data_IF_122361960123
#
_entry.id   IF_122361960123
#
_cell.length_a   1.000
_cell.length_b   1.000
_cell.length_c   1.000
_cell.angle_alpha   90.00
_cell.angle_beta   90.00
_cell.angle_gamma   90.00
#
_symmetry.space_group_name_H-M   'P 1'
#
loop_
_entity.id
_entity.type
_entity.pdbx_description
1 polymer ?
#
# COMPACT_ATOMS: atom_id res chain seq x y z
N UNK A 1 10.70 -10.25 7.09
CA UNK A 1 11.34 -11.35 6.63
C UNK A 1 12.99 -10.32 6.14
N UNK A 2 14.10 -11.05 5.82
CA UNK A 2 15.35 -11.03 6.15
C UNK A 2 15.03 -11.85 4.46
N UNK A 3 16.69 -11.77 3.49
CA UNK A 3 16.80 -12.37 2.23
C UNK A 3 17.07 -13.47 2.19
N UNK A 4 17.24 -14.36 3.52
CA UNK A 4 17.35 -15.60 3.28
C UNK A 4 16.03 -16.13 3.24
N UNK A 5 14.80 -15.83 3.66
CA UNK A 5 13.53 -16.09 3.53
C UNK A 5 12.70 -15.66 2.38
N UNK A 6 13.64 -14.86 1.38
CA UNK A 6 13.71 -14.89 -0.21
C UNK A 6 14.56 -15.90 -1.01
N UNK A 7 15.29 -15.99 -0.60
CA UNK A 7 16.19 -17.16 -1.26
C UNK A 7 15.58 -18.40 -0.81
N UNK A 8 14.98 -18.66 0.47
CA UNK A 8 13.94 -20.05 0.61
C UNK A 8 12.90 -20.36 -0.54
N UNK A 9 12.06 -19.22 -0.81
CA UNK A 9 11.06 -19.06 -1.29
C UNK A 9 11.40 -19.84 -3.11
N UNK A 10 12.75 -18.66 -3.21
CA UNK A 10 13.46 -18.97 -4.54
C UNK A 10 14.03 -20.47 -4.97
N UNK A 11 14.55 -20.68 -3.67
CA UNK A 11 14.91 -22.31 -3.96
C UNK A 11 13.74 -23.80 -3.42
N UNK A 12 12.85 -23.51 -2.75
CA UNK A 12 12.18 -24.49 -2.14
C UNK A 12 10.85 -24.77 -2.48
N UNK A 13 10.20 -23.22 -3.05
CA UNK A 13 8.95 -23.01 -3.59
C UNK A 13 8.75 -24.00 -4.72
N UNK A 14 7.76 -25.01 -5.05
CA UNK A 14 7.29 -25.58 -6.28
C UNK A 14 7.03 -24.59 -7.36
N UNK A 15 6.90 -25.30 -8.87
CA UNK A 15 6.16 -24.60 -9.52
C UNK A 15 4.83 -24.47 -9.45
N UNK A 16 4.42 -25.22 -9.10
CA UNK A 16 2.77 -24.88 -9.01
C UNK A 16 2.59 -23.82 -7.87
N UNK A 17 3.59 -23.31 -6.66
CA UNK A 17 3.34 -22.81 -5.26
C UNK A 17 4.17 -21.67 -6.38
N UNK A 18 4.95 -21.37 -7.41
CA UNK A 18 5.50 -20.23 -7.78
C UNK A 18 4.56 -19.51 -8.68
N UNK A 19 3.15 -20.34 -9.58
CA UNK A 19 2.94 -20.65 -10.41
C UNK A 19 1.48 -19.59 -9.43
N UNK A 20 1.38 -20.12 -8.35
CA UNK A 20 0.26 -19.55 -7.42
C UNK A 20 0.34 -18.07 -7.14
N UNK A 21 1.14 -18.12 -6.46
CA UNK A 21 2.06 -16.57 -5.89
C UNK A 21 2.16 -15.72 -6.72
N UNK A 22 2.70 -15.81 -8.39
CA UNK A 22 2.61 -14.85 -9.14
C UNK A 22 1.18 -14.17 -10.07
N UNK A 23 0.19 -15.86 -9.92
CA UNK A 23 -1.11 -15.38 -10.49
C UNK A 23 -1.75 -13.80 -10.06
N UNK A 24 -1.14 -14.38 -8.38
CA UNK A 24 -1.83 -12.70 -7.65
C UNK A 24 -1.49 -11.31 -8.29
N UNK A 25 -0.57 -11.57 -9.24
CA UNK A 25 0.37 -10.18 -9.32
C UNK A 25 0.15 -9.94 -10.78
N UNK A 26 -0.27 -11.20 -12.13
CA UNK A 26 0.23 -11.05 -13.12
C UNK A 26 -1.39 -10.10 -14.03
N UNK A 27 -0.56 -9.26 -14.61
CA UNK A 27 -1.26 -8.51 -15.42
C UNK A 27 -1.88 -9.01 -16.77
N UNK A 28 -3.40 -9.08 -16.87
CA UNK A 28 -3.63 -9.27 -18.29
C UNK A 28 -3.51 -8.73 -19.52
N UNK A 29 -3.86 -7.71 -19.20
CA UNK A 29 -4.01 -6.48 -20.13
C UNK A 29 -3.35 -5.15 -20.09
N UNK A 30 -2.94 -4.38 -20.56
CA UNK A 30 -2.54 -2.82 -20.95
C UNK A 30 -3.53 -2.16 -21.77
N UNK A 31 -3.90 -1.08 -21.04
CA UNK A 31 -4.42 0.22 -21.58
C UNK A 31 -3.79 1.77 -21.69
N UNK A 32 -3.70 2.61 -22.68
CA UNK A 32 -3.62 3.87 -22.54
C UNK A 32 -1.90 3.89 -21.95
N UNK A 33 -1.09 3.05 -22.26
CA UNK A 33 0.14 3.13 -21.48
C UNK A 33 0.26 4.79 -21.84
N UNK A 34 1.43 5.78 -20.86
CA UNK A 34 2.26 6.71 -21.12
C UNK A 34 3.61 6.28 -20.72
N UNK A 35 4.19 5.54 -21.81
CA UNK A 35 5.75 5.58 -21.56
C UNK A 35 6.80 7.14 -21.51
N UNK A 36 5.71 8.23 -22.05
CA UNK A 36 6.61 9.27 -22.09
C UNK A 36 7.01 10.13 -20.88
N UNK A 37 5.78 9.63 -19.47
CA UNK A 37 5.29 10.28 -18.68
C UNK A 37 6.95 9.98 -17.32
N UNK A 38 7.23 11.32 -16.89
CA UNK A 38 8.44 11.15 -16.07
C UNK A 38 8.01 10.38 -14.64
N UNK A 39 6.92 9.92 -14.21
CA UNK A 39 6.47 9.66 -13.14
C UNK A 39 5.08 9.06 -13.08
N UNK A 40 4.98 8.41 -12.40
CA UNK A 40 3.73 7.61 -12.24
C UNK A 40 3.03 7.66 -10.96
N UNK A 41 1.63 7.93 -10.98
CA UNK A 41 1.15 7.58 -9.71
C UNK A 41 0.30 6.29 -9.49
N UNK A 42 0.47 5.34 -8.90
CA UNK A 42 0.13 4.19 -8.56
C UNK A 42 -1.04 3.86 -7.92
N UNK A 43 -2.50 3.42 -8.18
CA UNK A 43 -3.02 3.31 -7.50
C UNK A 43 -3.67 1.77 -7.88
N UNK A 44 -4.52 1.14 -6.81
CA UNK A 44 -5.21 0.11 -6.86
C UNK A 44 -6.32 0.05 -6.74
N UNK A 45 -7.74 -0.77 -7.99
CA UNK A 45 -9.21 -0.51 -7.83
C UNK A 45 -9.77 -1.92 -7.48
N UNK A 46 -10.18 -2.26 -6.74
CA UNK A 46 -10.92 -3.42 -6.72
C UNK A 46 -12.13 -2.95 -5.68
N UNK A 47 -13.37 -3.69 -5.89
CA UNK A 47 -14.29 -3.62 -4.96
C UNK A 47 -14.41 -5.34 -3.89
N UNK A 48 -14.50 -5.52 -2.91
CA UNK A 48 -14.78 -6.46 -1.69
C UNK A 48 -14.63 -6.36 -0.37
N UNK A 49 -15.25 -7.10 0.40
CA UNK A 49 -14.87 -7.13 1.81
C UNK A 49 -13.95 -6.98 2.45
N UNK A 50 -13.56 -6.31 2.99
CA UNK A 50 -12.55 -5.79 3.95
C UNK A 50 -11.40 -7.60 4.75
N UNK A 51 -12.73 -8.18 4.98
CA UNK A 51 -12.26 -9.42 6.12
C UNK A 51 -12.78 -10.96 4.82
N UNK A 52 -12.28 -12.18 5.29
CA UNK A 52 -12.42 -13.21 4.37
C UNK A 52 -14.13 -13.61 5.32
N UNK A 53 -14.24 -13.37 6.80
CA UNK A 53 -15.33 -14.11 7.28
C UNK A 53 -16.37 -13.36 6.50
N UNK A 54 -16.48 -12.32 5.64
CA UNK A 54 -17.42 -11.57 5.25
C UNK A 54 -17.44 -11.62 3.50
N UNK A 55 -18.75 -13.01 3.49
CA UNK A 55 -18.58 -13.42 1.95
C UNK A 55 -18.60 -12.90 0.43
N UNK A 56 -17.83 -13.00 -0.18
CA UNK A 56 -18.13 -12.52 -1.72
C UNK A 56 -19.49 -11.34 -1.81
N UNK A 57 -18.99 -10.11 -2.02
CA UNK A 57 -19.87 -9.56 -2.93
C UNK A 57 -20.44 -9.74 -4.39
N UNK A 58 -21.48 -9.41 -4.86
CA UNK A 58 -21.95 -9.86 -6.18
C UNK A 58 -20.89 -9.28 -7.21
N UNK A 59 -21.38 -9.75 -8.64
CA UNK A 59 -19.98 -9.44 -9.43
C UNK A 59 -20.74 -7.84 -9.78
N UNK A 60 -19.63 -7.04 -9.85
CA UNK A 60 -19.59 -5.88 -9.68
C UNK A 60 -20.15 -4.80 -10.76
N UNK A 61 -21.23 -3.77 -10.96
CA UNK A 61 -21.56 -3.45 -11.86
C UNK A 61 -21.56 -2.01 -11.03
N UNK A 62 -21.36 -0.66 -12.44
CA UNK A 62 -21.86 0.57 -12.02
C UNK A 62 -22.77 0.92 -11.19
N UNK A 63 -23.99 0.51 -11.21
CA UNK A 63 -25.06 0.36 -10.49
C UNK A 63 -25.50 -0.14 -8.94
N UNK A 64 -25.13 -1.42 -9.30
CA UNK A 64 -24.49 -1.96 -7.77
C UNK A 64 -23.86 -1.03 -6.71
N UNK A 65 -22.42 -0.49 -7.70
CA UNK A 65 -21.47 0.36 -6.94
C UNK A 65 -22.20 1.75 -6.27
N UNK A 66 -23.27 2.17 -7.01
CA UNK A 66 -23.92 3.04 -6.73
C UNK A 66 -24.61 3.42 -6.09
N UNK A 67 -25.14 2.05 -5.71
CA UNK A 67 -26.34 1.95 -5.11
C UNK A 67 -26.28 0.68 -4.14
N UNK A 68 -24.97 0.77 -3.72
CA UNK A 68 -24.41 -0.35 -2.52
C UNK A 68 -24.77 -0.55 -1.21
N UNK A 69 -25.06 0.83 -0.86
CA UNK A 69 -25.91 0.59 0.76
C UNK A 69 -27.28 0.32 0.36
N UNK A 70 -28.11 0.37 -0.57
CA UNK A 70 -29.32 -0.33 0.13
C UNK A 70 -28.95 -1.86 -0.57
N UNK A 71 -28.29 -2.11 -1.01
CA UNK A 71 -27.88 -3.48 -1.32
C UNK A 71 -27.14 -4.49 0.04
N UNK A 72 -26.85 -3.53 1.22
CA UNK A 72 -25.52 -4.44 2.07
C UNK A 72 -24.71 -4.30 1.70
N UNK A 73 -24.09 -3.69 0.34
CA UNK A 73 -22.57 -3.92 -0.36
C UNK A 73 -21.08 -3.16 0.16
N UNK A 74 -21.69 -2.41 1.47
CA UNK A 74 -20.84 -1.17 1.69
C UNK A 74 -19.28 -2.20 2.42
N UNK A 75 -17.99 -1.39 1.77
CA UNK A 75 -17.07 -1.84 2.51
C UNK A 75 -16.49 -1.53 3.55
N UNK A 76 -16.98 -1.43 5.07
CA UNK A 76 -16.36 -0.47 6.47
C UNK A 76 -17.58 0.84 6.31
N UNK A 77 -18.77 0.27 5.90
CA UNK A 77 -20.14 1.23 5.98
C UNK A 77 -19.57 2.77 4.59
N UNK A 78 -19.00 2.02 3.52
CA UNK A 78 -18.32 3.35 2.86
C UNK A 78 -19.59 2.95 1.32
N UNK A 79 -19.57 3.95 0.66
CA UNK A 79 -20.19 3.81 -0.80
C UNK A 79 -19.17 4.28 -1.55
N UNK A 80 -18.82 2.43 -2.48
CA UNK A 80 -17.80 2.29 -3.48
C UNK A 80 -17.71 3.49 -4.29
N UNK A 81 -18.94 3.66 -4.74
CA UNK A 81 -18.83 4.89 -6.35
C UNK A 81 -18.05 6.08 -5.81
N UNK A 82 -18.96 6.62 -4.81
CA UNK A 82 -18.56 7.69 -4.33
C UNK A 82 -16.61 8.18 -3.28
N UNK A 83 -16.88 6.89 -2.93
CA UNK A 83 -15.63 6.66 -2.19
C UNK A 83 -14.21 6.20 -2.91
N UNK A 84 -14.63 5.76 -4.26
CA UNK A 84 -13.47 5.01 -4.38
C UNK A 84 -13.37 5.26 -5.85
N UNK A 85 -14.37 5.14 -7.23
CA UNK A 85 -13.85 5.58 -8.08
C UNK A 85 -14.28 6.78 -8.61
N UNK A 86 -14.99 7.52 -7.74
CA UNK A 86 -15.05 9.54 -8.20
C UNK A 86 -14.04 9.85 -7.44
N UNK A 87 -13.63 9.72 -6.55
CA UNK A 87 -12.11 10.55 -6.07
C UNK A 87 -11.12 9.99 -7.60
N UNK A 88 -10.69 8.89 -7.85
CA UNK A 88 -10.03 8.45 -8.98
C UNK A 88 -10.30 9.11 -9.78
N UNK A 89 -11.39 9.08 -10.66
CA UNK A 89 -11.65 10.03 -11.76
C UNK A 89 -11.86 11.41 -11.93
N UNK A 90 -11.98 12.27 -10.82
CA UNK A 90 -11.48 13.76 -10.53
C UNK A 90 -10.53 13.79 -10.33
N UNK A 91 -9.43 13.23 -9.65
CA UNK A 91 -7.92 13.19 -9.16
C UNK A 91 -7.44 12.77 -10.69
N UNK A 92 -7.43 12.03 -11.31
CA UNK A 92 -6.74 11.69 -12.86
C UNK A 92 -7.03 12.88 -13.28
N UNK A 93 -8.15 13.47 -14.02
CA UNK A 93 -8.97 14.93 -14.63
C UNK A 93 -8.24 16.05 -14.28
N UNK A 94 -8.52 15.87 -12.95
CA UNK A 94 -7.38 17.30 -12.69
C UNK A 94 -5.89 17.08 -12.93
N UNK A 95 -5.12 15.98 -12.77
CA UNK A 95 -3.54 16.14 -12.79
C UNK A 95 -3.28 15.62 -14.72
N UNK A 96 -4.13 15.00 -15.73
CA UNK A 96 -3.93 15.33 -16.75
C UNK A 96 -3.38 16.76 -17.09
N UNK A 97 -4.67 17.86 -16.68
CA UNK A 97 -4.29 19.05 -17.26
C UNK A 97 -3.31 19.83 -16.44
N UNK A 98 -2.85 19.65 -14.93
CA UNK A 98 -2.45 20.67 -14.98
C UNK A 98 -0.93 19.86 -14.60
N UNK A 99 -0.59 18.70 -14.19
CA UNK A 99 0.69 17.75 -14.66
C UNK A 99 0.48 16.71 -15.66
N UNK A 100 0.78 17.10 -17.08
CA UNK A 100 0.49 16.14 -18.33
C UNK A 100 2.12 15.43 -18.49
N UNK A 101 2.75 15.63 -17.48
CA UNK A 101 4.24 14.72 -17.48
C UNK A 101 3.91 13.59 -16.48
N UNK A 102 2.55 13.50 -15.63
CA UNK A 102 2.63 12.36 -15.17
C UNK A 102 1.28 11.42 -15.97
N UNK A 103 1.82 10.26 -15.51
CA UNK A 103 0.64 9.21 -15.64
C UNK A 103 0.15 8.58 -14.51
N UNK A 104 -1.54 8.78 -14.43
CA UNK A 104 -2.49 8.29 -13.08
C UNK A 104 -2.25 6.66 -13.54
N UNK A 105 -1.43 5.66 -13.40
CA UNK A 105 -1.59 4.27 -13.54
C UNK A 105 -2.53 3.55 -12.12
N UNK A 106 -3.72 3.15 -12.87
CA UNK A 106 -4.47 2.30 -12.52
C UNK A 106 -3.96 0.29 -12.34
N UNK A 107 -4.14 0.31 -11.08
CA UNK A 107 -4.21 -1.46 -11.41
C UNK A 107 -5.48 -2.09 -10.78
N UNK A 108 -6.32 -2.41 -12.17
CA UNK A 108 -7.64 -2.66 -11.78
C UNK A 108 -8.31 -4.06 -11.81
N UNK A 109 -9.21 -4.04 -11.04
CA UNK A 109 -9.18 -5.55 -10.51
C UNK A 109 -10.39 -6.09 -12.30
N UNK A 110 -10.21 -7.50 -12.30
CA UNK A 110 -11.12 -8.15 -13.77
C UNK A 110 -12.50 -7.54 -13.41
N UNK A 111 -12.92 -7.97 -12.58
CA UNK A 111 -14.24 -7.69 -12.21
C UNK A 111 -14.82 -6.53 -12.63
N UNK A 112 -14.02 -5.26 -12.48
CA UNK A 112 -14.33 -3.84 -12.68
C UNK A 112 -13.76 -3.79 -14.28
N UNK A 113 -13.52 -4.50 -14.80
CA UNK A 113 -13.24 -3.83 -16.46
C UNK A 113 -14.23 -2.97 -17.03
N UNK A 114 -15.41 -2.59 -16.82
CA UNK A 114 -16.83 -2.12 -16.95
C UNK A 114 -16.29 -0.90 -17.07
N UNK A 115 -15.16 -0.32 -16.26
CA UNK A 115 -14.70 1.56 -16.00
C UNK A 115 -13.64 1.90 -16.95
N UNK A 116 -12.98 0.51 -17.90
CA UNK A 116 -12.19 1.05 -18.79
C UNK A 116 -12.41 1.91 -19.61
N UNK A 117 -13.61 2.36 -20.01
CA UNK A 117 -13.93 3.12 -20.78
C UNK A 117 -13.97 4.91 -20.06
N UNK A 118 -14.25 4.88 -18.65
CA UNK A 118 -14.74 6.48 -18.00
C UNK A 118 -13.08 6.38 -17.84
N UNK A 119 -12.37 5.64 -17.31
CA UNK A 119 -10.47 5.29 -16.89
C UNK A 119 -9.86 6.03 -17.83
N UNK A 120 -9.99 5.85 -19.31
CA UNK A 120 -9.07 6.21 -20.58
C UNK A 120 -10.03 7.08 -20.76
N UNK A 121 -11.16 8.25 -20.92
CA UNK A 121 -11.65 9.19 -20.76
C UNK A 121 -10.92 10.50 -19.96
N UNK A 122 -10.40 9.95 -18.85
CA UNK A 122 -9.66 10.92 -18.16
C UNK A 122 -7.97 10.74 -17.91
N UNK A 123 -7.61 9.80 -19.00
CA UNK A 123 -6.21 9.53 -19.00
C UNK A 123 -5.64 8.91 -18.22
N UNK A 124 -6.20 7.78 -18.01
CA UNK A 124 -5.17 6.89 -17.15
C UNK A 124 -4.61 5.70 -17.67
N UNK A 125 -3.25 5.40 -17.51
CA UNK A 125 -2.66 4.50 -17.86
C UNK A 125 -3.54 2.98 -16.85
N UNK A 126 -4.16 2.28 -17.67
CA UNK A 126 -5.41 0.94 -16.68
C UNK A 126 -3.95 -0.73 -17.02
N UNK A 127 -3.85 -1.10 -15.92
CA UNK A 127 -3.48 -2.22 -15.86
C UNK A 127 -4.69 -3.48 -15.51
N UNK A 128 -5.15 -3.76 -15.90
CA UNK A 128 -6.23 -4.93 -15.65
C UNK A 128 -5.13 -6.47 -15.47
N UNK A 129 -6.05 -6.54 -14.20
CA UNK A 129 -5.16 -7.89 -13.41
C UNK A 129 -5.66 -8.99 -13.29
N UNK A 130 -5.13 -10.29 -13.49
CA UNK A 130 -5.49 -11.87 -14.20
C UNK A 130 -7.31 -12.10 -13.05
N UNK A 131 -6.79 -11.48 -11.92
CA UNK A 131 -8.05 -11.64 -10.58
C UNK A 131 -8.99 -10.59 -10.35
N UNK A 132 -10.26 -11.43 -10.02
CA UNK A 132 -11.15 -10.27 -9.71
C UNK A 132 -10.70 -9.80 -8.54
N UNK A 133 -11.44 -8.74 -7.57
CA UNK A 133 -11.09 -8.55 -6.76
C UNK A 133 -11.50 -10.02 -5.75
N UNK A 134 -10.22 -10.10 -4.25
CA UNK A 134 -11.01 -11.24 -3.80
C UNK A 134 -11.01 -10.99 -2.24
N UNK A 135 -10.56 -10.00 -1.43
CA UNK A 135 -10.68 -9.31 -0.64
C UNK A 135 -10.01 -8.17 -0.52
N UNK A 136 -9.37 -8.08 1.03
CA UNK A 136 -8.45 -6.92 0.66
C UNK A 136 -7.29 -6.89 0.01
N UNK A 137 -6.81 -7.73 -0.18
CA UNK A 137 -5.78 -8.38 -0.18
C UNK A 137 -5.73 -9.59 -1.80
N UNK A 138 -4.87 -9.56 -2.78
CA UNK A 138 -4.15 -8.83 -3.44
C UNK A 138 -3.99 -7.71 -3.73
N UNK A 139 -5.68 -6.85 -3.83
CA UNK A 139 -5.50 -6.21 -4.28
C UNK A 139 -5.42 -4.46 -3.83
N UNK A 140 -4.99 -4.67 -2.93
CA UNK A 140 -4.33 -3.02 -2.01
C UNK A 140 -2.77 -3.34 -1.93
N UNK A 141 -2.49 -4.54 -2.55
CA UNK A 141 -1.04 -4.60 -2.67
C UNK A 141 -0.58 -4.45 -4.16
N UNK A 142 -1.92 -4.66 -5.23
CA UNK A 142 -1.26 -4.30 -6.67
C UNK A 142 -0.14 -3.12 -7.20
N UNK A 143 -0.83 -1.69 -6.44
CA UNK A 143 -0.24 -0.64 -6.97
C UNK A 143 1.41 -0.60 -6.36
N UNK A 144 1.61 -1.38 -5.15
CA UNK A 144 2.87 -1.63 -5.50
C UNK A 144 4.27 -2.29 -6.78
N UNK A 145 3.58 -2.77 -7.32
CA UNK A 145 4.15 -3.46 -8.87
C UNK A 145 4.61 -1.81 -9.01
N UNK A 146 4.22 -0.92 -9.16
CA UNK A 146 5.12 0.26 -9.50
C UNK A 146 6.58 0.52 -9.61
N UNK A 147 6.45 0.07 -7.79
CA UNK A 147 8.07 0.34 -7.46
C UNK A 147 8.58 -0.63 -8.13
N UNK A 148 8.87 -1.25 -9.37
CA UNK A 148 9.39 -1.83 -9.88
C UNK A 148 9.76 -1.05 -11.08
N UNK A 149 9.14 0.18 -11.32
CA UNK A 149 9.66 1.53 -12.25
C UNK A 149 10.85 1.65 -12.40
N UNK A 150 11.78 1.62 -13.61
CA UNK A 150 13.65 1.85 -13.46
C UNK A 150 13.75 3.10 -13.99
N UNK A 151 13.13 4.07 -15.13
CA UNK A 151 12.94 4.89 -15.72
C UNK A 151 11.70 6.47 -15.22
N UNK A 152 10.89 5.62 -14.76
CA UNK A 152 9.79 6.92 -13.83
C UNK A 152 10.02 6.77 -12.18
N UNK A 153 9.61 7.84 -11.80
CA UNK A 153 9.23 8.64 -10.55
C UNK A 153 7.85 7.67 -9.96
N UNK A 154 7.69 7.07 -8.55
CA UNK A 154 7.09 6.41 -8.69
C UNK A 154 6.54 7.34 -6.91
N UNK A 155 4.73 7.73 -7.18
CA UNK A 155 3.95 7.80 -6.05
C UNK A 155 2.98 6.89 -6.02
N UNK A 156 2.92 6.30 -4.63
CA UNK A 156 1.98 5.11 -4.17
C UNK A 156 0.73 6.07 -3.67
N UNK A 157 -0.22 5.78 -3.82
CA UNK A 157 -1.60 6.08 -3.30
C UNK A 157 -3.07 5.10 -3.26
N UNK A 158 -3.81 5.31 -2.50
CA UNK A 158 -5.38 5.38 -2.33
C UNK A 158 -5.92 5.78 -3.75
N UNK A 159 -7.36 4.68 -4.01
CA UNK A 159 -7.87 6.12 -4.70
C UNK A 159 -9.06 6.71 -4.10
N UNK A 160 -9.30 6.70 -2.75
CA UNK A 160 -10.64 7.42 -2.62
C UNK A 160 -9.27 9.20 -1.71
N UNK A 161 -7.92 8.94 -1.76
CA UNK A 161 -6.75 9.84 -1.83
C UNK A 161 -6.27 10.40 -3.25
N UNK A 162 -6.41 9.96 -3.98
CA UNK A 162 -6.57 10.32 -5.66
C UNK A 162 -6.83 11.51 -5.97
N UNK A 163 -7.53 12.37 -5.62
CA UNK A 163 -7.93 13.70 -5.68
C UNK A 163 -7.69 14.48 -4.89
N UNK A 164 -6.18 14.02 -4.12
CA UNK A 164 -5.43 15.35 -3.63
C UNK A 164 -4.01 14.78 -3.27
N UNK A 165 -3.41 14.00 -4.37
CA UNK A 165 -1.80 13.80 -5.03
C UNK A 165 -0.82 14.21 -5.36
N UNK A 166 -1.54 15.69 -5.31
CA UNK A 166 -0.46 16.53 -6.14
C UNK A 166 1.23 16.43 -4.92
N UNK A 167 0.44 16.87 -3.76
CA UNK A 167 1.03 17.25 -2.57
C UNK A 167 2.59 16.03 -2.28
N UNK A 168 1.53 14.96 -2.81
CA UNK A 168 2.58 13.52 -2.30
C UNK A 168 3.51 13.11 -4.14
N UNK A 169 3.01 13.67 -4.82
CA UNK A 169 3.95 14.48 -5.93
C UNK A 169 5.21 15.21 -5.85
N UNK A 170 4.42 16.01 -5.41
CA UNK A 170 6.14 16.86 -5.29
C UNK A 170 7.23 16.44 -4.10
N UNK A 171 6.45 15.24 -3.07
CA UNK A 171 7.72 15.11 -2.26
C UNK A 171 8.35 13.67 -2.83
N UNK A 172 7.51 13.00 -3.84
CA UNK A 172 8.37 12.10 -4.68
C UNK A 172 9.54 12.57 -5.50
N UNK A 173 9.45 13.85 -5.92
CA UNK A 173 10.15 14.60 -7.28
C UNK A 173 11.53 14.85 -5.74
N UNK A 174 11.36 15.42 -4.61
CA UNK A 174 12.26 16.00 -3.82
C UNK A 174 13.26 15.44 -3.87
N UNK A 175 12.89 13.50 -3.42
CA UNK A 175 13.47 13.16 -3.43
C UNK A 175 15.31 13.25 -3.89
N UNK A 176 14.95 13.30 -5.18
CA UNK A 176 16.08 13.45 -6.79
C UNK A 176 16.95 14.37 -6.00
N UNK A 177 16.14 16.10 -5.33
CA UNK A 177 17.18 16.84 -5.20
C UNK A 177 18.32 16.09 -3.79
N UNK A 178 17.75 15.76 -2.62
CA UNK A 178 18.05 14.97 -1.53
C UNK A 178 18.75 13.50 -1.28
N UNK A 179 18.91 13.46 -3.07
CA UNK A 179 19.55 12.10 -3.04
C UNK A 179 19.03 10.77 -1.98
N UNK A 180 17.74 10.81 -1.91
CA UNK A 180 17.16 9.68 -0.92
C UNK A 180 16.26 8.85 -2.01
N UNK A 181 16.17 7.76 -1.83
CA UNK A 181 16.11 6.45 -2.50
C UNK A 181 14.25 6.55 -2.69
N UNK A 182 13.57 7.01 -0.93
CA UNK A 182 12.64 6.57 -0.97
C UNK A 182 11.55 7.46 0.00
N UNK A 183 10.28 7.98 0.32
CA UNK A 183 9.62 8.71 0.85
C UNK A 183 8.75 7.82 2.32
N UNK A 184 8.29 8.08 2.89
CA UNK A 184 7.28 7.59 3.94
C UNK A 184 7.03 8.35 4.73
N UNK A 185 5.39 7.81 5.16
CA UNK A 185 5.31 8.76 6.97
C UNK A 185 4.87 7.09 7.91
N UNK A 186 5.32 7.00 8.68
CA UNK A 186 4.88 6.51 9.84
C UNK A 186 3.75 6.70 10.65
N UNK A 187 3.30 6.23 11.52
CA UNK A 187 1.62 6.14 12.01
C UNK A 187 1.77 4.92 12.66
N UNK A 188 0.78 5.51 13.11
CA UNK A 188 -0.08 4.37 14.69
C UNK A 188 -1.46 4.19 13.86
N UNK A 189 -1.75 2.76 13.56
CA UNK A 189 -3.14 2.02 13.51
C UNK A 189 -3.75 2.05 14.89
N UNK A 190 -4.45 3.43 15.23
CA UNK A 190 -5.31 3.55 15.98
C UNK A 190 -6.52 2.98 16.06
N UNK A 191 -7.12 2.49 17.31
CA UNK A 191 -8.05 2.01 17.68
C UNK A 191 -9.64 2.78 17.06
N UNK A 192 -9.21 2.96 15.89
CA UNK A 192 -10.67 3.72 15.05
C UNK A 192 -11.78 2.92 13.97
N UNK A 193 -11.61 1.35 14.33
CA UNK A 193 -12.28 0.53 14.35
C UNK A 193 -12.83 -0.52 15.81
N UNK A 194 -12.90 0.39 16.58
CA UNK A 194 -12.73 -0.47 18.31
C UNK A 194 -13.98 -1.18 18.59
N UNK A 195 -15.40 -1.59 17.82
CA UNK A 195 -16.28 -2.04 18.36
C UNK A 195 -16.39 -3.34 17.63
N UNK A 196 -15.92 -3.64 16.47
CA UNK A 196 -16.45 -4.92 16.14
C UNK A 196 -15.25 -6.06 16.29
N UNK A 197 -14.16 -5.92 16.56
CA UNK A 197 -13.03 -6.96 16.56
C UNK A 197 -12.17 -7.58 17.83
N UNK A 198 -12.68 -6.86 18.88
CA UNK A 198 -12.11 -6.69 20.20
C UNK A 198 -12.96 -8.54 21.38
N UNK A 199 -13.83 -9.28 20.35
CA UNK A 199 -14.07 -10.65 21.17
C UNK A 199 -13.29 -11.32 21.01
N UNK A 200 -11.81 -11.44 20.09
CA UNK A 200 -10.96 -12.52 19.75
C UNK A 200 -9.33 -11.82 19.96
N UNK A 201 -9.08 -10.89 19.56
CA UNK A 201 -7.50 -10.77 20.31
C UNK A 201 -7.84 -9.41 21.05
N UNK A 202 -7.20 -9.70 22.38
CA UNK A 202 -6.92 -8.13 23.64
C UNK A 202 -6.64 -7.32 23.12
N UNK A 203 -6.60 -6.53 24.09
CA UNK A 203 -6.61 -4.89 23.39
C UNK A 203 -4.50 -4.73 23.77
N UNK A 204 -3.71 -5.40 22.99
CA UNK A 204 -2.55 -5.53 23.31
C UNK A 204 -1.86 -5.98 21.91
N UNK A 205 -2.33 -5.89 20.70
CA UNK A 205 -1.47 -5.81 19.40
C UNK A 205 -0.71 -4.61 19.48
N UNK A 206 0.40 -4.73 18.30
CA UNK A 206 1.53 -4.22 17.88
C UNK A 206 0.87 -3.07 16.71
N UNK A 207 0.41 -2.07 17.13
CA UNK A 207 -0.05 -0.91 15.66
C UNK A 207 0.88 -0.72 15.05
N UNK A 208 1.98 -0.27 15.50
CA UNK A 208 2.75 0.68 14.81
C UNK A 208 2.70 0.44 13.50
N UNK A 209 3.37 1.95 12.40
CA UNK A 209 3.74 1.28 10.84
C UNK A 209 4.66 1.60 10.57
N UNK A 210 5.94 1.65 9.95
CA UNK A 210 7.16 2.26 9.67
C UNK A 210 6.47 3.00 8.33
N UNK A 211 5.37 2.42 7.20
CA UNK A 211 5.06 3.02 6.00
C UNK A 211 3.24 3.16 6.08
N UNK A 212 3.03 3.91 5.98
CA UNK A 212 1.56 4.14 5.44
C UNK A 212 1.51 3.54 3.89
N UNK A 213 0.46 2.68 3.84
CA UNK A 213 0.80 2.16 2.18
C UNK A 213 0.39 2.89 1.58
N UNK A 214 -0.43 3.59 1.81
CA UNK A 214 -1.56 4.55 0.76
C UNK A 214 -0.54 5.97 0.41
N UNK A 215 0.60 6.00 1.39
CA UNK A 215 1.21 7.69 1.16
C UNK A 215 3.01 6.80 1.21
N UNK A 216 3.23 7.00 0.03
CA UNK A 216 4.94 6.71 -0.33
C UNK A 216 5.08 6.82 -1.61
N UNK A 217 6.56 7.25 -1.83
CA UNK A 217 7.23 7.48 -3.28
C UNK A 217 8.73 7.03 -2.87
N UNK A 218 9.14 6.74 -4.50
CA UNK A 218 9.80 5.98 -4.71
C UNK A 218 10.80 6.36 -5.74
N UNK A 219 11.98 6.72 -5.86
CA UNK A 219 12.95 7.79 -7.18
C UNK A 219 13.84 5.86 -7.65
N UNK A 220 13.71 5.08 -6.52
CA UNK A 220 14.58 3.80 -6.98
C UNK A 220 13.62 2.24 -7.48
N UNK A 221 13.84 1.11 -8.14
CA UNK A 221 13.40 0.17 -8.54
C UNK A 221 13.42 -0.57 -6.71
N UNK A 222 12.44 -1.06 -6.75
CA UNK A 222 11.89 -2.19 -5.73
C UNK A 222 11.66 -3.31 -6.27
N UNK A 223 12.39 -5.06 -6.25
CA UNK A 223 11.48 -6.21 -6.79
C UNK A 223 10.14 -6.27 -6.05
N UNK A 224 9.48 -5.52 -6.57
CA UNK A 224 8.26 -5.89 -5.32
C UNK A 224 7.06 -7.19 -5.57
N UNK A 225 6.83 -7.34 -6.84
CA UNK A 225 6.47 -8.45 -6.80
C UNK A 225 6.63 -10.02 -6.46
N UNK A 226 8.81 -10.18 -6.33
CA UNK A 226 8.89 -10.65 -6.24
C UNK A 226 8.99 -10.76 -4.45
N UNK A 227 8.89 -10.04 -4.13
CA UNK A 227 8.88 -9.69 -2.31
C UNK A 227 7.32 -9.94 -2.01
N UNK A 228 6.39 -9.61 -2.75
CA UNK A 228 5.05 -10.00 -2.62
C UNK A 228 5.00 -11.31 -2.48
N UNK A 229 5.44 -12.38 -3.66
CA UNK A 229 5.07 -13.50 -3.83
C UNK A 229 5.85 -13.93 -2.66
N UNK A 230 7.03 -13.86 -2.42
CA UNK A 230 8.29 -14.52 -1.35
C UNK A 230 7.05 -14.27 0.30
N UNK A 231 6.79 -13.41 0.35
CA UNK A 231 5.84 -12.96 2.01
C UNK A 231 4.99 -13.34 2.13
N UNK A 232 3.89 -13.81 1.44
CA UNK A 232 2.81 -14.39 1.11
C UNK A 232 3.17 -16.20 1.13
N UNK A 233 3.77 -16.49 0.14
CA UNK A 233 4.80 -18.00 0.24
C UNK A 233 4.56 -18.33 1.90
N UNK A 234 6.08 -17.51 2.26
CA UNK A 234 6.64 -17.73 3.35
C UNK A 234 5.14 -17.80 4.88
N UNK A 235 4.06 -16.61 4.74
CA UNK A 235 2.92 -16.53 5.93
C UNK A 235 2.28 -17.74 5.81
N UNK A 236 1.90 -18.78 4.11
CA UNK A 236 0.73 -19.42 4.39
C UNK A 236 1.86 -21.00 4.85
N UNK A 237 2.91 -20.85 4.95
CA UNK A 237 3.64 -21.90 5.46
C UNK A 237 4.22 -21.49 7.17
N UNK A 238 3.74 -20.87 7.41
CA UNK A 238 3.85 -20.16 9.15
C UNK A 238 5.43 -20.01 9.48
N UNK A 239 6.44 -19.39 8.41
CA UNK A 239 7.32 -18.81 8.42
C UNK A 239 7.82 -17.54 8.94
N UNK A 240 6.91 -17.26 8.82
CA UNK A 240 7.00 -15.80 9.47
C UNK A 240 6.56 -15.30 10.86
N UNK A 241 7.54 -15.17 11.86
CA UNK A 241 6.82 -15.05 12.97
C UNK A 241 5.72 -14.07 13.24
N UNK A 242 4.52 -14.03 13.47
CA UNK A 242 3.51 -12.63 13.64
C UNK A 242 3.62 -12.13 15.05
N UNK A 243 4.34 -12.31 16.05
CA UNK A 243 4.66 -12.29 17.28
C UNK A 243 5.89 -11.44 17.63
N UNK A 244 5.88 -10.36 18.81
CA UNK A 244 7.21 -9.63 18.74
C UNK A 244 7.51 -9.46 20.38
N UNK A 245 8.64 -9.79 20.87
CA UNK A 245 8.65 -9.16 22.36
C UNK A 245 9.27 -7.78 22.19
N UNK A 246 8.78 -7.00 22.57
CA UNK A 246 9.40 -5.92 22.25
C UNK A 246 10.23 -5.63 23.74
N UNK A 247 11.23 -4.65 23.54
CA UNK A 247 12.62 -4.20 24.82
C UNK A 247 11.67 -3.39 25.98
N UNK A 248 12.12 -4.43 27.05
CA UNK A 248 11.48 -4.00 28.74
C UNK A 248 9.97 -4.41 28.93
N UNK A 249 9.43 -5.26 27.38
CA UNK A 249 8.36 -6.14 27.69
C UNK A 249 8.31 -7.39 28.25
N UNK A 250 7.70 -7.83 29.01
CA UNK A 250 7.89 -9.09 29.61
C UNK A 250 6.67 -10.16 28.97
N UNK A 251 5.70 -9.66 27.87
CA UNK A 251 4.85 -10.50 27.23
C UNK A 251 5.26 -10.13 25.83
N UNK A 252 5.08 -11.73 24.92
CA UNK A 252 5.03 -11.29 23.07
C UNK A 252 3.62 -11.17 23.10
N UNK A 253 3.80 -10.35 22.07
CA UNK A 253 2.37 -9.20 21.74
C UNK A 253 2.56 -9.97 19.98
N UNK A 254 1.30 -9.70 19.48
CA UNK A 254 0.86 -9.79 17.99
C UNK A 254 1.12 -8.96 17.34
N UNK A 255 1.48 -8.92 16.07
CA UNK A 255 1.50 -7.99 15.25
C UNK A 255 0.43 -7.79 14.54
N UNK A 256 -0.56 -6.55 14.29
CA UNK A 256 -1.85 -6.54 13.84
C UNK A 256 -1.89 -6.90 11.90
N UNK A 257 -2.63 -7.10 11.13
CA UNK A 257 -2.39 -7.24 9.73
C UNK A 257 -1.69 -8.64 9.68
N UNK A 258 -1.53 -9.47 10.28
CA UNK A 258 -0.41 -10.50 9.37
C UNK A 258 -1.42 -12.01 8.85
N UNK A 259 -2.84 -12.05 8.64
CA UNK A 259 -3.76 -12.72 8.18
C UNK A 259 -3.38 -12.87 7.02
N UNK A 260 -3.35 -13.21 5.66
CA UNK A 260 -3.57 -13.16 4.73
C UNK A 260 -4.95 -13.93 3.92
N UNK A 261 -5.76 -13.06 3.00
CA UNK A 261 -5.42 -11.85 2.25
C UNK A 261 -6.31 -10.91 3.11
N UNK A 262 -6.49 -11.05 4.36
CA UNK A 262 -7.52 -9.86 4.98
C UNK A 262 -6.76 -9.10 5.11
N UNK A 263 -7.79 -7.64 5.45
CA UNK A 263 -7.42 -5.90 5.76
C UNK A 263 -6.26 -6.01 6.86
N UNK A 264 -4.83 -5.24 6.54
CA UNK A 264 -3.80 -5.03 7.12
C UNK A 264 -2.63 -5.38 6.53
N UNK A 265 -3.10 -6.46 5.57
CA UNK A 265 -1.42 -7.71 4.98
C UNK A 265 -0.66 -6.69 4.47
N UNK A 266 -1.08 -5.74 3.47
CA UNK A 266 -0.26 -4.84 2.62
C UNK A 266 0.52 -4.29 3.84
N UNK A 267 0.19 -3.39 4.86
CA UNK A 267 0.66 -3.01 5.86
C UNK A 267 2.12 -4.59 6.33
N UNK A 268 1.44 -5.19 6.74
CA UNK A 268 2.24 -6.15 6.95
C UNK A 268 3.57 -6.56 6.14
N UNK A 269 3.21 -6.86 4.87
CA UNK A 269 3.90 -6.91 3.90
C UNK A 269 4.91 -5.57 4.06
N UNK A 270 4.58 -4.00 4.20
CA UNK A 270 5.12 -3.28 4.39
C UNK A 270 6.11 -3.35 5.47
N UNK A 271 6.37 -4.06 6.55
CA UNK A 271 6.68 -3.63 7.85
C UNK A 271 7.86 -4.71 7.49
N UNK A 272 7.33 -6.05 7.28
CA UNK A 272 7.83 -7.31 7.39
C UNK A 272 8.96 -7.44 6.47
N UNK A 273 8.74 -7.07 4.56
CA UNK A 273 9.15 -7.52 3.62
C UNK A 273 9.90 -5.83 2.98
N UNK A 274 9.22 -4.95 3.03
CA UNK A 274 9.66 -3.24 1.99
C UNK A 274 10.89 -2.75 2.68
N UNK A 275 10.07 -2.32 3.91
CA UNK A 275 10.92 -1.85 5.27
C UNK A 275 12.45 -2.00 5.17
N UNK A 276 12.86 -3.29 5.53
CA UNK A 276 14.02 -3.31 5.53
C UNK A 276 14.21 -2.79 4.21
N UNK A 277 14.24 -3.32 3.01
CA UNK A 277 14.97 -2.75 1.90
C UNK A 277 15.14 -1.77 1.55
N UNK A 278 13.90 -0.67 1.72
CA UNK A 278 13.64 0.46 1.45
C UNK A 278 14.75 1.59 2.86
N UNK A 279 14.89 1.40 3.55
CA UNK A 279 15.49 1.75 4.55
C UNK A 279 17.23 1.93 4.50
N UNK A 280 18.05 1.20 3.38
CA UNK A 280 19.08 0.66 2.96
C UNK A 280 19.42 1.83 1.92
N UNK A 281 18.39 2.37 1.14
CA UNK A 281 18.57 3.18 0.42
C UNK A 281 18.09 4.71 0.46
N UNK A 282 18.45 5.19 1.57
CA UNK A 282 18.13 6.48 2.40
C UNK A 282 16.49 7.00 2.45
N UNK A 283 15.73 7.35 3.33
CA UNK A 283 14.73 7.61 3.18
C UNK A 283 14.27 9.02 3.74
N UNK A 284 13.30 9.73 3.39
CA UNK A 284 12.98 11.01 3.68
C UNK A 284 11.55 10.65 4.85
N UNK A 285 11.30 11.04 5.80
CA UNK A 285 10.22 10.50 6.71
C UNK A 285 9.48 11.31 7.25
N UNK A 286 8.67 11.95 6.68
CA UNK A 286 7.46 13.05 7.24
C UNK A 286 6.86 12.61 8.83
N UNK A 287 6.90 12.88 9.73
CA UNK A 287 6.29 12.90 11.07
C UNK A 287 5.18 13.43 10.49
N UNK A 288 4.02 12.71 11.59
CA UNK A 288 2.69 13.71 11.94
C UNK A 288 3.00 13.83 12.97
N UNK A 289 2.10 15.34 13.02
CA UNK A 289 2.31 16.02 14.96
C UNK A 289 1.17 14.78 15.39
N UNK A 290 1.71 14.89 16.79
CA UNK A 290 1.50 14.48 17.42
C UNK A 290 1.77 12.30 17.61
N UNK A 291 2.43 12.26 16.53
CA UNK A 291 3.17 10.70 16.43
C UNK A 291 4.35 10.35 17.67
N UNK A 292 3.49 10.00 19.15
CA UNK A 292 3.76 9.55 20.06
C UNK A 292 3.85 7.72 20.18
N UNK A 293 4.81 7.08 20.04
CA UNK A 293 5.09 5.83 20.11
C UNK A 293 6.59 5.82 20.48
N UNK A 294 6.86 4.47 21.47
CA UNK A 294 7.50 3.89 22.05
C UNK A 294 8.74 3.25 20.44
N UNK A 295 8.21 2.60 19.96
CA UNK A 295 8.10 2.16 18.43
C UNK A 295 9.16 3.31 17.88
N UNK A 296 8.72 4.46 17.75
CA UNK A 296 8.66 5.31 16.55
C UNK A 296 10.39 5.86 17.03
N UNK A 297 10.84 5.86 18.26
CA UNK A 297 12.32 5.51 18.21
C UNK A 297 13.28 4.99 17.87
N UNK A 298 12.80 3.70 18.10
CA UNK A 298 13.41 2.15 17.41
C UNK A 298 13.33 2.60 16.02
N UNK A 299 12.44 2.58 15.04
CA UNK A 299 11.97 3.32 13.65
C UNK A 299 13.31 3.84 13.44
N UNK A 300 13.82 5.21 13.69
CA UNK A 300 14.16 6.62 13.95
C UNK A 300 15.74 6.01 13.93
N UNK A 301 16.06 5.36 15.27
CA UNK A 301 17.76 4.43 15.09
C UNK A 301 17.49 3.31 14.02
N UNK A 302 16.98 2.39 13.24
CA UNK A 302 17.16 1.83 12.65
C UNK A 302 17.16 2.37 11.15
N UNK A 303 16.56 3.67 10.98
CA UNK A 303 16.68 4.23 9.13
C UNK A 303 17.98 5.14 9.90
N UNK A 304 18.14 5.38 10.52
CA UNK A 304 19.72 6.31 10.75
C UNK A 304 20.88 5.28 10.65
N UNK A 305 20.49 4.11 11.34
CA UNK A 305 21.74 2.89 10.99
C UNK A 305 21.63 2.45 9.39
N UNK A 306 20.61 2.07 9.51
CA UNK A 306 20.60 1.67 7.72
C UNK A 306 21.00 2.09 6.69
N UNK A 307 20.91 3.98 6.60
CA UNK A 307 21.20 4.69 5.77
C UNK A 307 21.50 5.73 6.57
N UNK A 308 22.86 6.26 7.00
CA UNK A 308 23.23 7.76 7.53
C UNK A 308 22.16 8.87 6.66
N UNK A 309 22.60 9.15 5.83
CA UNK A 309 21.61 10.17 5.14
C UNK A 309 20.43 10.39 4.80
N UNK A 310 19.47 9.77 5.49
CA UNK A 310 17.89 9.37 5.93
C UNK A 310 18.05 10.44 6.71
N UNK A 311 16.90 11.25 6.29
CA UNK A 311 15.99 12.65 6.50
C UNK A 311 15.43 12.23 7.21
N UNK A 312 14.55 13.29 8.41
CA UNK A 312 12.97 13.34 8.74
C UNK A 312 12.84 14.55 8.79
N UNK A 313 11.72 14.55 8.24
CA UNK A 313 10.79 16.53 8.41
C UNK A 313 9.97 16.07 9.52
N UNK A 314 9.72 16.92 10.67
CA UNK A 314 9.17 16.72 11.88
C UNK A 314 8.44 18.17 11.45
N UNK A 315 7.16 18.23 11.37
CA UNK A 315 6.18 19.21 11.50
C UNK A 315 5.78 19.44 12.83
N UNK A 316 6.64 20.34 13.57
CA UNK A 316 6.07 20.44 14.97
C UNK A 316 4.60 21.51 15.04
N UNK A 317 3.89 21.41 15.97
CA UNK A 317 2.64 21.68 16.23
C UNK A 317 3.33 23.57 16.27
N UNK A 318 2.86 24.16 14.89
CA UNK A 318 2.98 25.45 14.64
C UNK A 318 2.30 26.64 16.07
N UNK A 319 3.45 26.88 16.63
CA UNK A 319 3.46 27.01 18.25
C UNK A 319 4.42 26.89 19.08
N UNK A 320 5.39 27.69 18.93
CA UNK A 320 6.37 28.40 20.36
C UNK A 320 7.38 27.21 20.35
N UNK A 321 8.65 27.90 19.88
CA UNK A 321 9.84 27.42 20.55
C UNK A 321 9.77 28.88 21.82
N UNK A 322 9.97 27.85 22.97
CA UNK A 322 9.45 28.80 24.00
C UNK A 322 8.23 29.19 24.54
N UNK A 323 7.87 29.45 25.76
CA UNK A 323 8.45 28.69 27.06
C UNK A 323 7.84 27.51 28.05
#
# INVERSE_FOLDING_TARGET
MDDDMRELYLKEATLPERDEMASYFRVKEKHGERPEAKHVIACSLYWKHAWLAHGDFPVPTRELMKTAEKNDLMKRGLEPWSHYVLPLLRGAAAMRLSRPDIAFRIYLAQDLSFLIPDLLEVGCEIYVMEHNSLSHNPGAMWRLLALEETERLVTITDSDRAGNVLSDCERTESLSNLGLGHWRIPYFAHDVESEYHYSKWNKRSIGYRPIMMCQMGSRVPIPAQRLMEACIWNTKRGNLNPEVLLPGCNNVLPVYGFVWPDYGYDEWFALTSLYPRIAVNGLLTFVAIGANAPMFSLDIEYVTWANPQSEMVYFGKVGGCCP
#
